data_IF_221626005318
#
_entry.id   IF_221626005318
#
_cell.length_a   1.000
_cell.length_b   1.000
_cell.length_c   1.000
_cell.angle_alpha   90.00
_cell.angle_beta   90.00
_cell.angle_gamma   90.00
#
_symmetry.space_group_name_H-M   'P 1'
#
loop_
_entity.id
_entity.type
_entity.pdbx_description
1 polymer ?
#
# COMPACT_ATOMS: atom_id res chain seq x y z
N UNK A 1 -11.69 5.40 7.60
CA UNK A 1 -11.33 5.21 9.09
C UNK A 1 -9.81 4.81 9.08
N UNK A 2 -9.19 4.13 8.86
CA UNK A 2 -7.90 3.77 8.30
C UNK A 2 -6.94 4.86 8.51
N UNK A 3 -7.07 5.46 7.51
CA UNK A 3 -6.54 6.65 7.14
C UNK A 3 -6.35 7.37 8.21
N UNK A 4 -7.37 8.06 8.98
CA UNK A 4 -7.35 9.33 9.68
C UNK A 4 -6.85 8.41 11.25
N UNK A 5 -7.31 7.47 11.44
CA UNK A 5 -6.79 6.24 12.81
C UNK A 5 -4.93 6.60 12.68
N UNK A 6 -4.84 6.09 11.48
CA UNK A 6 -3.03 6.46 10.85
C UNK A 6 -2.89 7.95 11.61
N UNK A 7 -3.20 8.43 10.64
CA UNK A 7 -2.64 10.21 10.49
C UNK A 7 -2.71 10.38 11.88
N UNK A 8 -3.23 10.56 12.89
CA UNK A 8 -3.82 10.63 14.61
C UNK A 8 -2.50 9.86 15.37
N UNK A 9 -2.12 8.49 14.87
CA UNK A 9 -1.27 7.87 15.35
C UNK A 9 0.42 8.41 15.45
N UNK A 10 0.88 8.62 13.27
CA UNK A 10 2.00 8.62 13.22
C UNK A 10 1.92 10.34 12.93
N UNK A 11 1.58 11.12 13.54
CA UNK A 11 1.31 12.70 13.37
C UNK A 11 2.49 13.10 14.22
N UNK A 12 3.36 13.85 13.57
CA UNK A 12 4.89 13.92 14.03
C UNK A 12 5.32 12.27 14.67
N UNK A 13 5.45 11.69 14.43
CA UNK A 13 5.82 10.19 14.38
C UNK A 13 6.69 9.59 13.46
N UNK A 14 6.13 9.93 12.10
CA UNK A 14 6.50 9.34 11.13
C UNK A 14 7.10 10.65 9.94
N UNK A 15 7.51 10.82 9.25
CA UNK A 15 7.56 11.57 7.72
C UNK A 15 6.09 10.79 7.10
N UNK A 16 6.09 12.28 6.46
CA UNK A 16 4.14 12.41 5.57
C UNK A 16 4.12 11.41 5.14
N UNK A 17 3.13 11.08 5.28
CA UNK A 17 2.46 9.60 4.71
C UNK A 17 2.33 10.09 3.31
N UNK A 18 2.99 9.61 2.23
CA UNK A 18 1.94 9.87 0.73
C UNK A 18 1.81 8.62 0.41
N UNK A 19 0.49 8.48 -0.16
CA UNK A 19 -0.01 7.57 -0.54
C UNK A 19 0.39 7.29 -2.17
N UNK A 20 0.27 5.75 -2.52
CA UNK A 20 0.11 5.57 -4.08
C UNK A 20 -1.62 5.80 -3.90
N UNK A 21 -1.77 6.53 -4.92
CA UNK A 21 -3.18 6.83 -5.18
C UNK A 21 -3.38 6.32 -6.99
N UNK A 22 -4.74 5.51 -6.76
CA UNK A 22 -5.20 5.26 -8.25
C UNK A 22 -5.41 6.33 -9.37
N UNK A 23 -4.97 5.80 -10.75
CA UNK A 23 -5.03 6.82 -11.87
C UNK A 23 -6.62 7.68 -11.47
N UNK A 24 -7.35 7.08 -11.32
CA UNK A 24 -8.73 7.56 -11.15
C UNK A 24 -9.21 8.34 -10.41
N UNK A 25 -8.41 9.29 -9.29
CA UNK A 25 -8.80 10.22 -8.56
C UNK A 25 -7.78 11.45 -8.60
N UNK A 26 -7.55 11.50 -9.72
CA UNK A 26 -7.08 12.72 -10.67
C UNK A 26 -8.35 13.50 -11.23
N UNK A 27 -9.48 12.91 -11.15
CA UNK A 27 -10.72 13.57 -11.27
C UNK A 27 -11.18 14.49 -10.49
N UNK A 28 -11.33 14.04 -9.10
CA UNK A 28 -11.35 15.10 -7.63
C UNK A 28 -11.16 16.70 -7.67
N UNK A 29 -11.96 17.11 -7.90
CA UNK A 29 -11.53 18.70 -7.69
C UNK A 29 -10.41 18.86 -6.25
N UNK A 30 -10.21 20.21 -6.77
CA UNK A 30 -9.11 20.52 -5.23
C UNK A 30 -8.44 19.78 -4.93
N UNK A 31 -8.30 18.16 -5.05
CA UNK A 31 -7.27 16.76 -4.21
C UNK A 31 -6.23 16.86 -5.63
N UNK A 32 -6.76 16.73 -6.43
CA UNK A 32 -5.93 16.36 -7.50
C UNK A 32 -4.30 17.93 -7.61
N UNK A 33 -4.94 19.10 -7.32
CA UNK A 33 -3.94 19.90 -7.25
C UNK A 33 -2.91 19.94 -6.12
N UNK A 34 -3.60 19.30 -5.24
CA UNK A 34 -2.74 19.37 -3.81
C UNK A 34 -1.08 18.18 -4.32
N UNK A 35 -2.04 17.00 -4.93
CA UNK A 35 -0.94 15.74 -5.03
C UNK A 35 0.02 16.06 -6.13
N UNK A 36 -0.37 17.10 -7.25
CA UNK A 36 0.62 17.49 -8.47
C UNK A 36 1.55 17.70 -7.32
N UNK A 37 0.97 18.91 -6.68
CA UNK A 37 1.87 19.76 -5.69
C UNK A 37 2.59 18.82 -4.81
N UNK A 38 2.77 17.82 -4.22
CA UNK A 38 3.17 16.51 -3.28
C UNK A 38 4.32 15.89 -4.03
N UNK A 39 4.70 15.95 -5.39
CA UNK A 39 5.54 14.93 -6.50
C UNK A 39 5.02 13.76 -6.42
N UNK A 40 3.66 13.43 -6.43
CA UNK A 40 3.34 12.02 -6.37
C UNK A 40 3.49 10.95 -8.07
N UNK A 41 3.91 9.63 -8.06
CA UNK A 41 4.48 9.51 -9.55
C UNK A 41 2.75 8.84 -9.73
N UNK A 42 2.33 9.15 -10.74
CA UNK A 42 1.08 8.67 -11.29
C UNK A 42 1.10 7.52 -12.17
N UNK A 43 0.82 6.35 -11.33
CA UNK A 43 1.38 5.22 -12.55
C UNK A 43 -0.14 4.99 -13.52
N UNK A 44 0.20 4.91 -14.87
CA UNK A 44 -0.71 5.23 -16.19
C UNK A 44 -0.93 3.44 -15.73
N UNK A 45 -2.36 2.97 -16.14
CA UNK A 45 -2.66 1.25 -15.88
C UNK A 45 -2.75 1.41 -17.37
N UNK A 46 -1.97 0.87 -18.06
CA UNK A 46 -2.30 0.16 -19.38
C UNK A 46 -2.46 -1.19 -19.46
N UNK A 47 -4.52 -1.52 -20.40
CA UNK A 47 -4.25 -2.42 -20.55
C UNK A 47 -3.27 -3.73 -21.27
N UNK A 48 -3.32 -4.85 -21.29
CA UNK A 48 -2.49 -5.53 -21.88
C UNK A 48 -2.84 -5.73 -23.52
N UNK A 49 -3.83 -5.38 -23.51
CA UNK A 49 -4.42 -5.32 -25.52
C UNK A 49 -3.91 -3.93 -26.10
N UNK A 50 -3.76 -2.95 -24.94
CA UNK A 50 -3.41 -1.50 -25.55
C UNK A 50 -1.76 -1.61 -25.58
N UNK A 51 -0.92 -2.19 -24.49
CA UNK A 51 0.51 -2.33 -24.90
C UNK A 51 0.87 -2.84 -25.87
N UNK A 52 -0.03 -4.05 -26.19
CA UNK A 52 0.56 -5.18 -27.70
C UNK A 52 0.12 -4.19 -28.84
N UNK A 53 -0.70 -2.74 -29.32
CA UNK A 53 -0.85 -2.26 -29.96
C UNK A 53 0.33 -0.85 -29.90
N UNK A 54 0.64 -0.89 -28.37
CA UNK A 54 1.40 0.58 -28.27
C UNK A 54 2.81 -0.20 -27.64
N UNK A 55 3.86 -1.07 -27.57
CA UNK A 55 5.19 -1.64 -27.47
C UNK A 55 6.09 0.18 -26.80
N UNK A 56 6.15 0.64 -27.92
CA UNK A 56 6.86 2.38 -27.64
C UNK A 56 6.36 2.55 -25.57
N UNK A 57 5.03 2.41 -25.17
CA UNK A 57 4.51 2.75 -23.79
C UNK A 57 5.27 2.03 -22.90
N UNK A 58 5.57 1.07 -23.17
CA UNK A 58 6.18 -0.06 -22.18
C UNK A 58 7.51 0.61 -21.65
N UNK A 59 7.18 0.84 -19.99
CA UNK A 59 8.34 1.48 -19.89
C UNK A 59 8.35 2.86 -19.59
N UNK A 60 7.89 3.78 -20.19
CA UNK A 60 8.42 5.14 -19.87
C UNK A 60 7.42 5.75 -18.75
N UNK A 61 6.54 4.91 -18.13
CA UNK A 61 5.75 5.27 -16.62
C UNK A 61 7.14 4.71 -15.26
N UNK A 62 7.70 4.02 -15.87
CA UNK A 62 8.90 3.92 -15.10
C UNK A 62 10.17 4.88 -15.00
N UNK A 63 10.33 5.31 -15.98
CA UNK A 63 11.42 6.67 -16.08
C UNK A 63 11.02 7.85 -15.87
N UNK A 64 9.36 8.17 -16.02
CA UNK A 64 9.03 9.20 -15.52
C UNK A 64 8.94 8.71 -13.76
N UNK A 65 8.88 7.66 -13.03
CA UNK A 65 8.90 7.61 -11.59
C UNK A 65 9.75 7.80 -11.28
N UNK A 66 11.33 7.09 -11.94
CA UNK A 66 12.28 7.47 -11.44
C UNK A 66 12.95 8.60 -11.49
N UNK A 67 12.59 9.84 -12.45
CA UNK A 67 13.36 11.35 -12.09
C UNK A 67 12.13 11.99 -10.54
N UNK A 68 10.70 11.45 -10.62
CA UNK A 68 10.23 11.40 -9.89
C UNK A 68 10.94 11.40 -7.97
N UNK A 69 11.14 10.27 -8.39
CA UNK A 69 12.36 9.37 -6.89
C UNK A 69 13.45 9.93 -6.46
N UNK A 70 14.06 10.38 -7.90
CA UNK A 70 15.67 11.26 -7.68
C UNK A 70 15.28 12.48 -6.79
N UNK A 71 14.10 13.52 -6.69
CA UNK A 71 13.56 14.48 -5.55
C UNK A 71 13.03 13.47 -4.21
N UNK A 72 13.02 12.35 -4.04
CA UNK A 72 12.58 12.15 -2.86
C UNK A 72 14.19 11.34 -2.35
N UNK A 73 15.07 11.19 -3.00
CA UNK A 73 16.07 10.97 -2.12
C UNK A 73 16.79 11.46 -1.02
N UNK A 74 16.32 13.22 -0.96
CA UNK A 74 17.06 14.21 -0.75
C UNK A 74 15.80 14.96 0.74
N UNK A 75 14.44 13.91 0.86
CA UNK A 75 13.40 14.36 1.40
C UNK A 75 12.57 13.11 1.84
N UNK A 76 12.27 13.14 3.44
CA UNK A 76 11.82 11.66 3.94
C UNK A 76 10.72 11.63 3.57
N UNK A 77 10.38 10.46 3.07
CA UNK A 77 9.01 10.30 2.66
C UNK A 77 8.43 8.60 3.17
N UNK A 78 7.22 8.27 3.35
CA UNK A 78 6.44 7.33 4.13
C UNK A 78 5.97 6.72 2.51
N UNK A 79 5.58 5.71 2.15
CA UNK A 79 4.56 5.09 1.28
C UNK A 79 3.98 4.41 1.97
N UNK A 80 2.75 5.16 1.61
CA UNK A 80 1.55 4.08 2.25
C UNK A 80 0.49 3.39 1.14
N UNK A 81 0.52 1.93 1.17
CA UNK A 81 -0.23 0.86 0.88
C UNK A 81 -1.09 0.10 1.03
N UNK A 82 -2.42 0.17 0.51
CA UNK A 82 -3.03 -0.91 1.30
C UNK A 82 -3.65 -2.23 0.16
N UNK A 83 -2.56 -2.77 0.57
CA UNK A 83 -1.91 -4.48 -0.01
C UNK A 83 -3.20 -5.28 -0.79
N UNK A 84 -4.39 -5.26 -0.18
CA UNK A 84 -5.56 -5.38 -0.07
C UNK A 84 -6.17 -4.83 -1.39
N UNK A 85 -5.98 -3.90 -1.69
CA UNK A 85 -6.47 -2.93 -2.57
C UNK A 85 -8.26 -2.43 -2.49
N UNK A 86 -8.58 -3.25 -1.84
CA UNK A 86 -10.16 -2.62 -1.89
C UNK A 86 -10.43 -2.94 0.00
N UNK A 87 -11.75 -2.26 0.23
CA UNK A 87 -12.15 -2.60 1.72
C UNK A 87 -12.48 -3.91 2.11
N UNK A 88 -11.93 -4.50 3.49
CA UNK A 88 -12.85 -6.00 3.79
C UNK A 88 -14.30 -5.87 3.89
N UNK A 89 -14.89 -6.99 2.95
CA UNK A 89 -15.98 -7.53 3.71
C UNK A 89 -16.24 -8.74 3.77
N UNK A 90 -17.18 -9.41 4.29
CA UNK A 90 -17.24 -10.67 4.19
C UNK A 90 -17.69 -11.26 2.97
N UNK A 91 -18.61 -10.60 2.05
CA UNK A 91 -18.76 -11.38 0.77
C UNK A 91 -17.70 -11.58 -0.42
N UNK A 92 -16.65 -10.13 0.09
CA UNK A 92 -15.20 -10.14 -0.93
C UNK A 92 -14.18 -11.34 -0.22
N UNK A 93 -14.22 -11.79 1.12
CA UNK A 93 -13.12 -12.93 1.85
C UNK A 93 -13.95 -14.27 0.83
N UNK A 94 -15.00 -14.08 1.14
CA UNK A 94 -15.77 -16.05 0.48
C UNK A 94 -15.13 -15.83 -0.84
N UNK A 95 -15.63 -14.63 -1.80
CA UNK A 95 -15.64 -15.08 -3.04
C UNK A 95 -13.69 -15.30 -3.38
N UNK A 96 -12.92 -14.24 -2.89
CA UNK A 96 -11.64 -14.60 -3.08
C UNK A 96 -11.28 -16.19 -2.49
N UNK A 97 -11.65 -17.06 -2.00
CA UNK A 97 -11.74 -17.90 -0.96
C UNK A 97 -9.96 -17.51 0.13
N UNK A 98 -10.54 -16.44 0.31
CA UNK A 98 -9.31 -16.29 1.28
C UNK A 98 -8.50 -17.38 2.16
N UNK A 99 -7.07 -17.54 2.11
CA UNK A 99 -6.26 -18.29 3.17
C UNK A 99 -6.12 -17.93 4.51
N UNK A 100 -6.44 -16.69 4.59
CA UNK A 100 -5.80 -15.91 5.37
C UNK A 100 -7.86 -15.77 6.40
N UNK A 101 -7.98 -15.61 8.15
CA UNK A 101 -9.24 -15.68 8.56
C UNK A 101 -9.79 -14.39 8.61
N UNK A 102 -9.23 -12.90 8.33
CA UNK A 102 -9.17 -11.79 9.21
C UNK A 102 -9.09 -10.22 8.04
N UNK A 103 -8.13 -11.63 7.20
CA UNK A 103 -7.98 -10.68 5.53
C UNK A 103 -8.02 -11.08 4.08
N UNK A 104 -8.05 -10.25 3.73
CA UNK A 104 -7.66 -10.72 2.00
C UNK A 104 -6.97 -10.83 1.51
N UNK A 105 -6.84 -11.61 0.10
CA UNK A 105 -5.44 -11.89 -0.81
C UNK A 105 -4.55 -10.72 -0.88
N UNK A 106 -3.58 -10.31 0.06
CA UNK A 106 -2.61 -9.13 -0.66
C UNK A 106 -2.30 -9.58 -2.60
N UNK A 107 -2.06 -8.22 -2.70
CA UNK A 107 -1.63 -7.89 -4.18
C UNK A 107 -0.45 -7.50 -4.37
N UNK A 108 0.79 -8.58 -4.45
CA UNK A 108 2.29 -7.96 -4.66
C UNK A 108 2.85 -6.89 -5.40
N UNK A 109 1.99 -6.70 -6.35
CA UNK A 109 2.10 -5.64 -7.53
C UNK A 109 2.32 -4.08 -7.45
N UNK A 110 1.57 -3.93 -6.18
CA UNK A 110 1.70 -2.13 -5.32
C UNK A 110 2.92 -2.23 -4.96
N UNK A 111 3.21 -3.51 -4.34
CA UNK A 111 4.85 -3.35 -3.37
C UNK A 111 5.84 -3.54 -4.44
N UNK A 112 5.83 -4.61 -4.82
CA UNK A 112 6.69 -4.99 -5.59
C UNK A 112 7.13 -3.27 -6.87
N UNK A 113 6.36 -2.66 -7.19
CA UNK A 113 6.31 -1.16 -8.14
C UNK A 113 7.62 -0.70 -7.19
N UNK A 114 7.03 -0.41 -5.76
CA UNK A 114 7.69 0.69 -5.34
C UNK A 114 8.91 0.10 -5.01
N UNK A 115 9.38 -0.66 -4.47
CA UNK A 115 10.42 -1.68 -4.45
C UNK A 115 11.19 -1.50 -5.57
N UNK A 116 10.96 -1.48 -6.98
CA UNK A 116 11.51 -1.86 -8.15
C UNK A 116 12.29 0.21 -8.20
N UNK A 117 10.81 1.04 -7.96
CA UNK A 117 11.42 2.46 -8.29
C UNK A 117 12.32 3.09 -7.18
N UNK A 118 12.02 2.40 -6.18
CA UNK A 118 12.58 3.05 -4.91
C UNK A 118 13.11 2.55 -3.80
N UNK A 119 13.90 1.48 -4.50
CA UNK A 119 14.69 0.01 -3.61
C UNK A 119 15.92 1.09 -2.49
N UNK A 120 16.08 1.82 -3.42
CA UNK A 120 17.56 2.54 -2.89
C UNK A 120 17.24 3.68 -1.77
N UNK A 121 16.00 4.00 -1.94
CA UNK A 121 15.24 5.05 -0.83
C UNK A 121 14.41 4.21 0.10
N UNK A 122 14.08 3.60 0.04
CA UNK A 122 12.89 3.00 1.29
C UNK A 122 13.82 1.41 2.04
N UNK A 123 14.22 1.65 2.82
CA UNK A 123 15.21 0.50 3.70
C UNK A 123 14.19 -0.44 4.79
N UNK A 124 12.72 0.73 5.29
CA UNK A 124 12.61 -0.02 6.36
C UNK A 124 10.54 0.05 6.02
N UNK A 125 10.04 -1.31 6.64
CA UNK A 125 8.77 -1.56 6.05
C UNK A 125 8.33 -0.77 7.35
N UNK A 126 7.68 0.11 7.55
CA UNK A 126 6.08 -0.23 8.61
C UNK A 126 4.59 -0.75 8.51
N UNK A 127 5.10 -1.42 9.15
CA UNK A 127 4.10 -2.89 8.76
C UNK A 127 2.85 -2.56 10.29
N UNK A 128 1.71 -1.69 9.80
CA UNK A 128 0.46 -1.46 10.65
C UNK A 128 -0.63 -2.42 10.73
N UNK A 129 -0.84 -3.03 12.08
CA UNK A 129 -2.32 -3.76 11.75
C UNK A 129 -3.20 -2.99 12.28
N UNK A 130 -4.24 -2.75 12.11
CA UNK A 130 -5.68 -2.08 12.69
C UNK A 130 -6.84 -3.38 12.97
N UNK A 131 -7.36 -3.16 14.11
CA UNK A 131 -8.33 -3.93 14.55
C UNK A 131 -9.17 -3.16 15.08
N UNK A 132 -10.82 -3.96 15.04
CA UNK A 132 -11.61 -2.84 15.55
C UNK A 132 -12.58 -4.18 16.33
N UNK A 133 -13.02 -3.64 17.23
CA UNK A 133 -13.25 -5.08 18.75
C UNK A 133 -14.06 -4.87 18.03
N UNK A 134 -15.28 -3.84 17.96
CA UNK A 134 -16.77 -3.61 17.63
C UNK A 134 -17.47 -3.78 16.36
N UNK A 135 -16.56 -4.43 15.66
CA UNK A 135 -16.76 -4.31 14.18
C UNK A 135 -16.58 -3.42 13.11
N UNK A 136 -16.10 -3.29 11.99
CA UNK A 136 -16.00 -2.06 10.87
C UNK A 136 -16.70 -1.19 10.73
N UNK A 137 -16.15 0.22 11.61
CA UNK A 137 -17.37 1.05 11.84
C UNK A 137 -17.35 1.59 9.98
N UNK A 138 -18.35 2.49 9.66
CA UNK A 138 -19.23 3.31 8.32
C UNK A 138 -18.16 4.39 8.67
N UNK A 139 -17.89 5.57 7.91
CA UNK A 139 -17.27 6.48 8.11
C UNK A 139 -18.19 7.61 8.76
N UNK A 140 -19.35 7.64 9.14
CA UNK A 140 -20.43 8.81 9.58
C UNK A 140 -20.64 8.31 10.91
N UNK A 141 -20.24 6.77 11.40
CA UNK A 141 -20.06 6.72 13.16
C UNK A 141 -18.62 6.87 13.34
N UNK A 142 -17.61 6.99 12.86
CA UNK A 142 -16.57 7.31 13.27
C UNK A 142 -16.91 8.63 13.51
N UNK A 143 -17.29 9.35 12.62
CA UNK A 143 -17.43 11.15 12.83
C UNK A 143 -18.44 11.68 13.82
N UNK A 144 -19.47 10.93 14.26
CA UNK A 144 -20.23 10.84 15.34
C UNK A 144 -19.69 10.56 16.48
N UNK A 145 -18.59 9.91 17.18
CA UNK A 145 -18.00 9.15 17.70
C UNK A 145 -18.48 8.41 18.12
N UNK A 146 -19.31 7.54 17.67
CA UNK A 146 -19.51 5.87 17.40
C UNK A 146 -18.86 5.36 18.08
N UNK A 147 -17.54 5.14 17.46
CA UNK A 147 -16.60 4.31 17.63
C UNK A 147 -16.13 4.40 18.68
N UNK A 148 -15.88 3.09 19.59
CA UNK A 148 -15.85 2.91 21.06
C UNK A 148 -14.17 2.73 20.88
N UNK A 149 -13.78 2.06 19.96
CA UNK A 149 -12.30 1.34 20.34
C UNK A 149 -11.48 1.33 18.79
N UNK A 150 -10.49 1.81 19.02
CA UNK A 150 -9.65 1.46 17.28
C UNK A 150 -8.38 0.71 18.21
N UNK A 151 -7.63 -0.56 17.50
CA UNK A 151 -6.37 -0.89 18.11
C UNK A 151 -5.58 -0.96 16.56
N UNK A 152 -4.35 -0.25 17.26
CA UNK A 152 -3.32 -0.39 16.16
C UNK A 152 -2.00 -0.92 16.68
N UNK A 153 -1.74 -1.98 16.20
CA UNK A 153 0.11 -2.10 16.31
C UNK A 153 1.05 -2.40 15.29
N UNK A 154 1.94 -1.27 15.28
CA UNK A 154 3.12 -0.91 14.55
C UNK A 154 4.16 -1.80 14.79
N UNK A 155 4.66 -2.20 13.40
CA UNK A 155 5.95 -2.65 13.47
C UNK A 155 7.07 -2.38 12.51
N UNK A 156 8.29 -2.30 13.23
CA UNK A 156 9.22 -1.74 11.78
C UNK A 156 9.99 -2.69 11.24
N UNK A 157 10.42 -2.94 10.30
CA UNK A 157 10.95 -4.02 9.55
C UNK A 157 12.02 -3.69 9.03
N UNK A 158 13.59 -4.23 8.64
CA UNK A 158 13.87 -3.90 7.36
C UNK A 158 13.59 -5.02 6.06
N UNK A 159 13.82 -4.06 5.21
CA UNK A 159 13.31 -4.68 3.89
C UNK A 159 14.51 -5.63 3.53
N UNK A 160 14.46 -6.80 2.97
CA UNK A 160 15.61 -7.85 2.67
C UNK A 160 15.87 -6.86 1.48
N UNK A 161 17.66 -7.07 1.69
CA UNK A 161 18.04 -6.28 0.02
C UNK A 161 18.13 -7.20 -0.94
N UNK A 162 17.65 -8.10 -1.14
CA UNK A 162 17.25 -8.85 -2.11
C UNK A 162 16.10 -8.70 -2.97
N UNK A 163 14.89 -7.64 -1.99
CA UNK A 163 13.86 -7.86 -2.62
C UNK A 163 13.98 -5.85 -3.29
N UNK A 164 15.08 -5.21 -3.10
CA UNK A 164 15.34 -3.86 -3.82
C UNK A 164 16.29 -3.59 -5.24
N UNK A 165 15.79 -2.83 -5.93
CA UNK A 165 15.92 -2.30 -7.19
C UNK A 165 16.64 -3.03 -8.16
N UNK A 166 15.59 -4.34 -8.17
CA UNK A 166 14.91 -5.08 -9.28
C UNK A 166 14.45 -5.21 -10.23
N UNK A 167 13.80 -5.15 -11.59
CA UNK A 167 13.10 -5.20 -12.43
C UNK A 167 11.55 -6.03 -12.64
N UNK A 168 10.72 -4.97 -11.55
CA UNK A 168 9.56 -6.30 -11.23
C UNK A 168 8.77 -6.53 -12.25
N UNK A 169 8.85 -6.06 -13.84
CA UNK A 169 8.32 -6.67 -14.97
C UNK A 169 8.87 -7.45 -15.61
N UNK A 170 9.67 -7.38 -15.92
CA UNK A 170 10.66 -8.35 -16.61
C UNK A 170 11.15 -9.73 -15.96
N UNK A 171 11.32 -9.43 -14.61
CA UNK A 171 11.74 -10.67 -13.19
C UNK A 171 10.96 -11.84 -13.19
N UNK A 172 10.75 -12.68 -13.22
CA UNK A 172 9.48 -13.80 -12.46
C UNK A 172 9.80 -14.16 -11.37
N UNK A 173 11.61 -14.49 -10.97
CA UNK A 173 12.16 -15.15 -9.80
C UNK A 173 11.65 -13.86 -8.57
N UNK A 174 12.28 -12.21 -9.27
CA UNK A 174 11.96 -11.44 -8.15
C UNK A 174 10.47 -11.12 -8.35
N UNK A 175 9.38 -11.32 -9.05
CA UNK A 175 8.37 -11.26 -8.76
C UNK A 175 7.52 -12.51 -7.55
N UNK A 176 8.25 -13.58 -7.62
CA UNK A 176 7.48 -14.56 -6.76
C UNK A 176 8.29 -14.62 -5.07
N UNK A 177 10.06 -13.75 -5.28
CA UNK A 177 10.61 -13.32 -3.88
C UNK A 177 9.40 -12.44 -2.94
N UNK A 178 8.95 -11.35 -4.04
CA UNK A 178 8.26 -10.50 -3.46
C UNK A 178 7.00 -10.88 -2.71
N UNK A 179 6.16 -11.69 -4.04
CA UNK A 179 5.15 -12.64 -3.38
C UNK A 179 5.12 -12.90 -2.03
N UNK A 180 6.24 -14.07 -1.85
CA UNK A 180 6.35 -15.10 -1.26
C UNK A 180 6.82 -14.53 0.15
N UNK A 181 8.10 -13.70 0.60
CA UNK A 181 7.65 -12.51 1.70
C UNK A 181 6.72 -11.77 1.95
N UNK A 182 5.68 -11.01 0.93
CA UNK A 182 4.44 -10.59 1.14
C UNK A 182 3.52 -11.30 2.40
N UNK A 183 3.68 -12.65 1.71
CA UNK A 183 2.63 -14.15 1.95
C UNK A 183 3.11 -14.16 3.66
N UNK A 184 4.44 -14.56 3.95
CA UNK A 184 5.17 -14.09 5.31
C UNK A 184 4.03 -12.93 6.05
N UNK A 185 4.46 -12.05 5.80
CA UNK A 185 4.20 -10.76 6.50
C UNK A 185 2.68 -10.58 6.96
N UNK A 186 1.83 -10.95 5.49
CA UNK A 186 0.39 -11.22 6.09
C UNK A 186 -0.30 -12.36 6.79
N UNK A 187 0.46 -13.47 6.66
CA UNK A 187 0.25 -14.56 7.52
C UNK A 187 0.30 -14.13 9.20
N UNK A 188 1.57 -13.43 9.12
CA UNK A 188 1.85 -12.38 10.97
C UNK A 188 0.66 -11.42 11.51
N UNK A 189 0.42 -10.96 10.20
CA UNK A 189 -0.59 -10.07 10.30
C UNK A 189 -1.64 -10.79 10.45
N UNK A 190 -2.21 -11.66 10.20
CA UNK A 190 -3.17 -12.70 10.23
C UNK A 190 -3.37 -12.97 11.55
N UNK A 191 -2.36 -13.34 12.20
CA UNK A 191 -2.42 -13.60 13.70
C UNK A 191 -2.01 -12.99 14.82
N UNK A 192 -1.77 -11.99 13.99
CA UNK A 192 -1.84 -10.34 15.12
C UNK A 192 -3.13 -10.03 15.37
N UNK A 193 -3.74 -10.19 14.26
CA UNK A 193 -5.32 -9.54 14.20
C UNK A 193 -6.02 -10.59 15.11
N UNK A 194 -6.13 -11.89 14.58
CA UNK A 194 -6.85 -12.37 15.79
C UNK A 194 -6.60 -11.88 17.13
N UNK A 195 -5.34 -12.17 17.64
CA UNK A 195 -5.04 -11.82 18.82
C UNK A 195 -5.64 -10.51 19.67
N UNK A 196 -5.54 -9.36 18.85
CA UNK A 196 -6.11 -7.86 18.62
C UNK A 196 -7.71 -7.79 18.84
N UNK A 197 -8.17 -9.01 18.38
CA UNK A 197 -9.63 -8.98 18.10
C UNK A 197 -10.20 -9.89 19.18
N UNK A 198 -9.61 -10.56 20.25
CA UNK A 198 -9.82 -11.42 21.44
C UNK A 198 -9.51 -11.05 22.81
N UNK A 199 -8.42 -10.00 22.40
CA UNK A 199 -8.65 -9.20 23.84
C UNK A 199 -9.03 -7.87 24.34
#
# INVERSE_FOLDING_TARGET
VDILAMQRVFNRQAPFLKFFLKQQLIWVPVIGLAWWALDFPFMKRYSREYLLKHPEKRGEDLKSTRRSCERFRHTPVSVMNFVEGTRFTPAKHDKQQSPYRHLLVPKAGGVGFVLDAMGDAIETLVDVTIAYPGGAPTFWQFLCGEVSEIRMEIHTRKIPDNLKGRNYSADAEYRRAIKDWLTEQWQQKDQRLERMLSE
#
